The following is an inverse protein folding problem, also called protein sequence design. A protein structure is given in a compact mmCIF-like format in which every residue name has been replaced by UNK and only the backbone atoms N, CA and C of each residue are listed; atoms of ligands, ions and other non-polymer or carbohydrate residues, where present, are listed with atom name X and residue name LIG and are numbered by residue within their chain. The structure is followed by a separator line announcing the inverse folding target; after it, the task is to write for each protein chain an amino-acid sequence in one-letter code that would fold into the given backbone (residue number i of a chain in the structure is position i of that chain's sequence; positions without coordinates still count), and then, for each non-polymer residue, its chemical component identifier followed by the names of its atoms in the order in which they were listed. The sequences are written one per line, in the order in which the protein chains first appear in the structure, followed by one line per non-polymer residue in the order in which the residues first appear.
data_IF_544720345773
#
_entry.id   IF_544720345773
#
_cell.length_a   1.000
_cell.length_b   1.000
_cell.length_c   1.000
_cell.angle_alpha   90.00
_cell.angle_beta   90.00
_cell.angle_gamma   90.00
#
_symmetry.space_group_name_H-M   'P 1'
#
loop_
_entity.id
_entity.type
_entity.pdbx_description
1 polymer ?
#
# COMPACT_ATOMS: atom_id res chain seq x y z
N UNK A 1 0.46 -1.66 -5.15
CA UNK A 1 -0.97 -0.36 -6.15
C UNK A 1 -1.36 0.14 -4.57
N UNK A 2 -1.70 -1.03 -3.35
CA UNK A 2 -2.23 -0.27 -2.21
C UNK A 2 -1.30 0.63 -1.70
N UNK A 3 -1.45 2.12 -1.33
CA UNK A 3 -0.56 3.25 -0.79
C UNK A 3 -0.54 2.90 0.82
N UNK A 4 -1.53 2.25 1.29
CA UNK A 4 -1.58 1.90 2.65
C UNK A 4 -1.28 1.19 4.05
N UNK A 5 -0.50 0.17 3.02
CA UNK A 5 1.05 -0.29 3.23
C UNK A 5 2.03 0.25 3.57
N UNK A 6 2.11 1.66 3.51
CA UNK A 6 3.02 2.67 3.91
C UNK A 6 3.10 2.80 6.05
N UNK A 7 1.36 2.65 6.22
CA UNK A 7 1.17 2.79 7.59
C UNK A 7 2.15 1.73 8.09
N UNK A 8 2.43 0.78 8.06
CA UNK A 8 2.99 -0.64 8.36
C UNK A 8 4.20 -0.37 8.14
N UNK A 9 5.15 0.06 7.45
CA UNK A 9 6.32 0.53 7.40
C UNK A 9 6.61 1.73 8.21
N UNK A 10 5.95 2.73 8.31
CA UNK A 10 6.01 3.87 9.45
C UNK A 10 5.87 3.33 10.95
N UNK A 11 4.55 2.17 11.41
CA UNK A 11 4.88 1.79 12.61
C UNK A 11 5.81 1.23 12.99
N UNK A 12 6.14 -0.10 12.13
CA UNK A 12 7.37 -1.05 12.05
C UNK A 12 8.24 -0.36 12.40
N UNK A 13 8.82 0.83 11.55
CA UNK A 13 10.32 1.00 11.81
C UNK A 13 10.37 2.36 12.33
N UNK A 14 9.56 3.11 13.02
CA UNK A 14 9.07 3.78 13.91
C UNK A 14 9.42 5.14 13.00
N UNK A 15 9.15 5.67 12.09
CA UNK A 15 9.92 6.20 10.59
C UNK A 15 9.84 8.03 11.40
N UNK A 16 8.77 7.94 11.02
CA UNK A 16 8.50 9.59 12.07
C UNK A 16 9.48 10.30 13.12
N UNK A 17 9.15 9.23 13.82
CA UNK A 17 10.29 9.51 15.08
C UNK A 17 11.69 9.97 14.22
N UNK A 18 11.87 8.81 13.99
CA UNK A 18 13.79 8.37 13.23
C UNK A 18 14.13 9.58 12.69
N UNK A 19 13.17 9.98 12.16
CA UNK A 19 13.96 10.87 10.69
C UNK A 19 12.87 12.23 10.49
N UNK A 20 12.12 12.36 11.05
CA UNK A 20 11.08 13.38 10.77
C UNK A 20 10.62 13.15 9.07
N UNK A 21 10.37 12.47 9.08
CA UNK A 21 9.34 11.90 7.21
C UNK A 21 7.81 11.45 7.96
N UNK A 22 6.90 12.22 7.29
CA UNK A 22 5.33 12.19 8.08
C UNK A 22 5.01 11.64 6.54
N UNK A 23 3.95 11.11 7.24
CA UNK A 23 2.89 10.55 6.05
C UNK A 23 1.32 11.77 6.31
N UNK A 24 1.16 11.74 5.21
CA UNK A 24 -0.48 13.07 5.07
C UNK A 24 -1.40 11.89 5.64
N UNK A 25 -2.48 12.74 5.45
CA UNK A 25 -3.77 11.92 5.50
C UNK A 25 -3.92 10.83 3.84
N UNK A 26 -3.92 11.56 3.34
CA UNK A 26 -3.36 10.67 1.64
C UNK A 26 -2.52 9.60 1.22
N UNK A 27 -1.69 10.03 2.40
CA UNK A 27 -0.44 8.59 2.57
C UNK A 27 0.82 9.26 1.89
N UNK A 28 0.73 10.61 1.40
CA UNK A 28 2.20 11.13 0.75
C UNK A 28 3.00 11.56 1.63
N UNK A 29 4.43 11.33 1.36
CA UNK A 29 5.73 11.11 2.24
C UNK A 29 5.74 13.23 2.41
N UNK A 30 5.92 13.31 3.42
CA UNK A 30 6.39 15.07 3.99
C UNK A 30 7.67 14.79 4.30
N UNK A 31 9.03 15.82 3.96
CA UNK A 31 9.02 16.08 2.79
C UNK A 31 8.86 15.34 1.52
N UNK A 32 8.40 16.17 0.41
CA UNK A 32 8.23 15.27 -0.84
C UNK A 32 9.42 15.26 -1.93
N UNK A 33 10.96 15.42 -1.16
CA UNK A 33 11.87 14.78 -1.75
C UNK A 33 12.26 13.57 -0.53
N UNK A 34 11.74 12.84 -0.76
CA UNK A 34 11.39 11.55 0.42
C UNK A 34 11.28 9.92 -0.84
N UNK A 35 11.89 9.02 -0.14
CA UNK A 35 11.57 8.06 -0.82
C UNK A 35 11.83 6.71 0.19
N UNK A 36 10.46 5.52 -0.03
CA UNK A 36 10.86 4.88 0.78
C UNK A 36 10.63 3.57 -0.11
N UNK A 37 11.16 2.43 -0.03
CA UNK A 37 11.18 0.84 -0.18
C UNK A 37 11.07 -0.50 0.77
N UNK A 38 10.27 -1.80 0.27
CA UNK A 38 10.65 -3.01 0.82
C UNK A 38 11.83 -3.34 0.27
N UNK A 39 12.83 -4.07 0.77
CA UNK A 39 14.62 -4.78 0.56
C UNK A 39 13.55 -6.34 0.21
N UNK A 40 13.99 -6.72 -0.84
CA UNK A 40 13.61 -8.12 -1.10
C UNK A 40 15.15 -8.84 -2.10
N UNK A 41 15.70 -9.22 -1.47
CA UNK A 41 17.16 -10.14 -1.55
C UNK A 41 16.96 -11.58 -2.47
N UNK A 42 15.96 -12.25 -2.56
CA UNK A 42 16.01 -13.18 -2.97
C UNK A 42 16.28 -13.26 -4.91
N UNK A 43 17.46 -14.00 -5.43
CA UNK A 43 17.88 -13.57 -6.24
C UNK A 43 16.77 -13.39 -7.67
N UNK A 44 15.86 -13.70 -7.43
CA UNK A 44 14.99 -14.52 -8.50
C UNK A 44 14.07 -12.83 -8.70
N UNK A 45 13.59 -12.63 -7.57
CA UNK A 45 12.75 -11.48 -7.82
C UNK A 45 13.14 -10.02 -8.66
N UNK A 46 11.89 -9.95 -8.93
CA UNK A 46 12.19 -9.07 -10.00
C UNK A 46 11.07 -7.55 -9.97
N UNK A 47 10.57 -6.22 -10.53
CA UNK A 47 10.26 -5.87 -11.00
C UNK A 47 8.92 -6.33 -11.64
N UNK A 48 7.30 -6.05 -11.32
CA UNK A 48 6.09 -6.78 -12.16
C UNK A 48 5.01 -5.71 -11.87
N UNK A 49 4.12 -5.80 -12.37
CA UNK A 49 3.03 -4.98 -12.23
C UNK A 49 1.81 -6.07 -11.99
N UNK A 50 1.06 -5.94 -10.91
CA UNK A 50 -0.29 -6.36 -10.66
C UNK A 50 -1.28 -6.58 -11.79
N UNK A 51 -1.12 -6.33 -11.95
CA UNK A 51 -1.98 -5.64 -13.34
C UNK A 51 -4.06 -5.28 -13.08
N UNK A 52 -4.87 -6.11 -13.15
CA UNK A 52 -6.05 -5.87 -12.78
C UNK A 52 -6.58 -6.58 -11.34
N UNK A 53 -6.94 -6.59 -10.63
CA UNK A 53 -7.94 -7.32 -9.61
C UNK A 53 -9.18 -7.52 -9.39
N UNK A 54 -9.75 -8.70 -9.16
CA UNK A 54 -11.23 -9.37 -9.52
C UNK A 54 -11.85 -8.88 -7.96
N UNK A 55 -13.08 -8.43 -8.15
CA UNK A 55 -13.83 -8.57 -6.80
C UNK A 55 -13.29 -9.76 -5.57
N UNK A 56 -13.31 -11.02 -5.76
CA UNK A 56 -12.54 -12.05 -4.99
C UNK A 56 -11.45 -11.43 -4.09
N UNK A 57 -10.60 -11.07 -5.32
CA UNK A 57 -9.57 -11.04 -4.25
C UNK A 57 -9.56 -10.09 -3.67
N UNK A 58 -10.44 -8.68 -3.99
CA UNK A 58 -10.99 -7.60 -3.00
C UNK A 58 -11.52 -7.89 -1.52
N UNK A 59 -12.80 -8.80 -1.49
CA UNK A 59 -12.71 -8.92 -0.90
C UNK A 59 -12.27 -9.93 -0.12
N UNK A 60 -11.26 -10.87 -0.44
CA UNK A 60 -10.09 -11.88 0.51
C UNK A 60 -9.30 -10.73 0.85
N UNK A 61 -8.92 -9.88 0.19
CA UNK A 61 -7.70 -8.81 1.08
C UNK A 61 -8.28 -7.77 2.02
N UNK A 62 -9.55 -7.44 1.93
CA UNK A 62 -10.16 -6.78 3.24
C UNK A 62 -10.39 -7.37 4.30
N UNK A 63 -10.78 -8.82 4.18
CA UNK A 63 -10.63 -9.67 4.89
C UNK A 63 -9.10 -10.24 5.82
N UNK A 64 -8.40 -10.08 4.92
CA UNK A 64 -6.98 -10.23 5.36
C UNK A 64 -6.16 -8.69 6.25
N UNK A 65 -7.06 -8.03 5.75
CA UNK A 65 -6.71 -6.50 6.36
C UNK A 65 -7.19 -5.63 7.32
N UNK A 66 -8.39 -6.88 7.54
CA UNK A 66 -9.38 -6.33 9.10
C UNK A 66 -10.06 -5.44 8.84
N UNK A 67 -10.34 -4.78 7.38
CA UNK A 67 -11.05 -3.89 6.71
C UNK A 67 -12.45 -3.67 5.97
N UNK A 68 -13.00 -2.63 5.06
CA UNK A 68 -14.15 -3.18 4.44
C UNK A 68 -14.05 -3.20 3.01
N UNK A 69 -14.65 -3.94 2.82
CA UNK A 69 -14.37 -4.26 0.74
C UNK A 69 -14.53 -2.52 0.22
N UNK A 70 -15.12 -1.48 1.15
CA UNK A 70 -14.94 0.04 0.00
C UNK A 70 -14.21 0.73 0.22
N UNK A 71 -13.30 0.35 1.81
CA UNK A 71 -11.97 0.55 1.73
C UNK A 71 -10.60 0.36 1.01
N UNK A 72 -11.12 -1.04 0.46
CA UNK A 72 -9.87 -1.37 -0.46
C UNK A 72 -10.43 -1.09 -1.95
N UNK A 73 -11.31 -1.02 -2.17
CA UNK A 73 -11.87 -0.28 -3.76
C UNK A 73 -11.47 0.76 -3.46
N UNK A 74 -11.73 2.15 -3.01
CA UNK A 74 -10.83 3.02 -2.82
C UNK A 74 -9.64 3.11 -3.06
N UNK A 75 -8.71 2.61 -2.07
CA UNK A 75 -7.50 2.91 -2.34
C UNK A 75 -6.91 1.67 -3.45
N UNK A 76 -7.49 0.52 -4.09
CA UNK A 76 -7.00 -0.11 -5.30
C UNK A 76 -8.06 0.28 -6.80
N UNK A 77 -8.71 1.35 -6.80
CA UNK A 77 -9.77 1.93 -7.78
C UNK A 77 -9.09 1.89 -9.27
N UNK A 78 -7.97 2.25 -8.95
CA UNK A 78 -7.17 2.43 -10.76
C UNK A 78 -7.48 0.65 -11.20
N UNK A 79 -7.31 -0.15 -10.34
CA UNK A 79 -6.66 -1.53 -10.73
C UNK A 79 -8.04 -2.38 -10.71
N UNK A 80 -9.23 -1.86 -10.34
CA UNK A 80 -10.11 -3.19 -10.52
C UNK A 80 -10.47 -2.92 -12.09
N UNK A 81 -10.59 -4.74 -11.82
CA UNK A 81 -11.81 -5.36 -13.16
C UNK A 81 -12.83 -5.36 -13.13
N UNK A 82 -13.78 -4.59 -12.44
CA UNK A 82 -15.13 -4.02 -12.36
C UNK A 82 -15.34 -3.31 -11.43
N UNK A 83 -16.47 -2.98 -12.12
CA UNK A 83 -17.21 -1.49 -11.90
C UNK A 83 -17.59 -1.71 -10.29
N UNK A 84 -17.65 -0.34 -9.12
CA UNK A 84 -17.90 -0.04 -8.48
C UNK A 84 -19.02 0.83 -8.49
#
# INVERSE_FOLDING_TARGET
PDHAEKTTMWKLGNITEATGIELTDSLMMHPGASVCALVFAHPKSSYFAVGKVTNEQIVDYAARKGTTVDAVETWLRPILSYDV
#
